data_IF_116240482032
#
_entry.id   IF_116240482032
#
_cell.length_a   1.000
_cell.length_b   1.000
_cell.length_c   1.000
_cell.angle_alpha   90.00
_cell.angle_beta   90.00
_cell.angle_gamma   90.00
#
_symmetry.space_group_name_H-M   'P 1'
#
loop_
_entity.id
_entity.type
_entity.pdbx_description
1 polymer ?
#
# COMPACT_ATOMS: atom_id res chain seq x y z
N UNK A 1 -25.72 -27.98 -15.93
CA UNK A 1 -24.51 -27.09 -16.88
C UNK A 1 -25.32 -27.76 -18.52
N UNK A 2 -25.17 -29.19 -18.96
CA UNK A 2 -25.55 -29.79 -20.06
C UNK A 2 -27.24 -29.69 -20.29
N UNK A 3 -28.02 -29.64 -19.68
CA UNK A 3 -29.16 -29.26 -19.50
C UNK A 3 -29.26 -27.59 -19.87
N UNK A 4 -28.77 -26.77 -19.76
CA UNK A 4 -28.67 -25.28 -19.50
C UNK A 4 -27.95 -24.92 -20.94
N UNK A 5 -26.56 -25.11 -21.45
CA UNK A 5 -26.31 -25.03 -22.97
C UNK A 5 -25.88 -26.27 -23.60
N UNK A 6 -26.71 -26.74 -24.06
CA UNK A 6 -26.47 -28.04 -24.82
C UNK A 6 -25.77 -27.81 -26.19
N UNK A 7 -24.59 -28.48 -26.29
CA UNK A 7 -23.18 -28.64 -27.42
C UNK A 7 -22.37 -27.96 -27.08
N UNK A 8 -22.46 -27.06 -25.79
CA UNK A 8 -21.03 -26.08 -25.40
C UNK A 8 -20.07 -26.79 -24.29
N UNK A 9 -19.26 -28.29 -25.10
CA UNK A 9 -18.68 -29.13 -24.30
C UNK A 9 -17.66 -28.32 -23.71
N UNK A 10 -17.24 -27.18 -24.46
CA UNK A 10 -15.83 -26.33 -23.84
C UNK A 10 -16.17 -25.63 -22.94
N UNK A 11 -17.52 -25.21 -22.41
CA UNK A 11 -17.67 -24.77 -20.98
C UNK A 11 -18.01 -25.76 -19.95
N UNK A 12 -18.47 -26.82 -20.45
CA UNK A 12 -18.24 -27.98 -19.45
C UNK A 12 -17.12 -28.26 -18.85
N UNK A 13 -16.21 -27.87 -19.31
CA UNK A 13 -14.51 -28.42 -19.42
C UNK A 13 -13.75 -26.96 -18.68
N UNK A 14 -14.71 -26.01 -19.21
CA UNK A 14 -13.73 -24.60 -18.35
C UNK A 14 -14.19 -24.66 -16.43
N UNK A 15 -15.66 -24.63 -16.62
CA UNK A 15 -16.10 -24.92 -15.21
C UNK A 15 -16.49 -26.00 -14.43
N UNK A 16 -15.84 -26.89 -14.59
CA UNK A 16 -15.44 -28.09 -14.36
C UNK A 16 -14.36 -27.98 -13.07
N UNK A 17 -14.87 -29.01 -11.63
CA UNK A 17 -14.35 -29.04 -10.59
C UNK A 17 -12.91 -29.33 -10.61
N UNK A 18 -12.92 -30.56 -11.61
CA UNK A 18 -11.34 -31.76 -11.98
C UNK A 18 -11.02 -31.21 -13.17
N UNK A 19 -9.71 -30.26 -12.97
CA UNK A 19 -9.09 -29.79 -14.21
C UNK A 19 -8.35 -31.29 -14.98
N UNK A 20 -8.47 -31.62 -16.04
CA UNK A 20 -8.05 -32.51 -16.77
C UNK A 20 -6.67 -32.09 -17.28
N UNK A 21 -5.61 -33.07 -17.12
CA UNK A 21 -3.85 -32.55 -17.57
C UNK A 21 -3.44 -33.49 -17.18
N UNK A 22 -2.30 -33.68 -17.71
CA UNK A 22 -1.58 -34.86 -17.36
C UNK A 22 -1.67 -35.77 -15.91
N UNK A 23 -1.89 -34.75 -15.07
CA UNK A 23 -1.84 -35.02 -13.64
C UNK A 23 -3.69 -34.49 -13.40
N UNK A 24 -4.53 -35.19 -12.92
CA UNK A 24 -6.16 -34.65 -12.52
C UNK A 24 -5.86 -33.50 -11.20
N UNK A 25 -6.06 -32.54 -11.06
CA UNK A 25 -6.17 -31.75 -10.00
C UNK A 25 -7.85 -30.95 -9.43
N UNK A 26 -8.05 -30.59 -8.75
CA UNK A 26 -9.05 -30.00 -8.19
C UNK A 26 -8.96 -28.39 -7.98
N UNK A 27 -10.31 -27.78 -9.29
CA UNK A 27 -10.28 -26.60 -8.95
C UNK A 27 -10.51 -25.72 -7.83
N UNK A 28 -10.07 -25.82 -7.06
CA UNK A 28 -11.05 -24.83 -5.50
C UNK A 28 -11.36 -24.05 -5.55
N UNK A 29 -11.32 -22.96 -7.16
CA UNK A 29 -12.13 -21.96 -6.70
C UNK A 29 -13.36 -22.22 -7.58
N UNK A 30 -13.50 -23.10 -8.68
CA UNK A 30 -14.65 -23.14 -9.54
C UNK A 30 -15.32 -24.43 -8.13
N UNK A 31 -14.94 -24.87 -7.29
CA UNK A 31 -15.75 -25.73 -6.11
C UNK A 31 -16.11 -24.01 -4.97
N UNK A 32 -15.41 -23.41 -5.00
CA UNK A 32 -16.06 -22.28 -4.10
C UNK A 32 -17.10 -21.51 -4.52
N UNK A 33 -17.13 -21.08 -5.93
CA UNK A 33 -18.22 -20.65 -7.00
C UNK A 33 -19.28 -21.48 -6.41
N UNK A 34 -19.11 -22.60 -6.62
CA UNK A 34 -20.38 -23.49 -6.88
C UNK A 34 -20.76 -23.82 -5.85
N UNK A 35 -20.22 -24.18 -4.42
CA UNK A 35 -20.89 -24.30 -3.31
C UNK A 35 -20.91 -23.29 -2.03
N UNK A 36 -21.17 -21.64 -2.95
CA UNK A 36 -21.30 -20.92 -2.12
C UNK A 36 -22.54 -19.66 -2.76
N UNK A 37 -23.30 -18.77 -1.59
CA UNK A 37 -24.08 -18.48 -2.31
C UNK A 37 -23.91 -16.97 -2.80
N UNK A 38 -22.46 -16.75 -2.65
CA UNK A 38 -22.27 -15.27 -2.98
C UNK A 38 -20.77 -15.26 -3.16
N UNK A 39 -20.06 -14.43 -4.43
CA UNK A 39 -18.95 -14.24 -4.46
C UNK A 39 -18.87 -12.73 -5.09
N UNK A 40 -17.96 -12.72 -4.37
CA UNK A 40 -17.14 -10.84 -4.42
C UNK A 40 -15.92 -10.69 -4.69
N UNK A 41 -15.41 -9.33 -5.71
CA UNK A 41 -14.19 -8.84 -5.87
C UNK A 41 -14.27 -7.78 -4.38
N UNK A 42 -13.02 -7.27 -4.55
CA UNK A 42 -12.75 -6.55 -3.40
C UNK A 42 -12.23 -5.15 -4.08
N UNK A 43 -12.42 -4.56 -5.00
CA UNK A 43 -12.82 -3.31 -5.81
C UNK A 43 -13.19 -3.27 -7.28
N UNK A 44 -14.36 -2.05 -7.24
CA UNK A 44 -15.32 -2.70 -8.38
C UNK A 44 -13.96 -3.06 -9.64
N UNK A 45 -13.33 -2.27 -9.78
CA UNK A 45 -12.46 -3.10 -10.89
C UNK A 45 -12.14 -4.70 -11.50
N UNK A 46 -12.04 -4.75 -9.94
CA UNK A 46 -11.47 -6.24 -9.72
C UNK A 46 -13.09 -7.18 -9.50
N UNK A 47 -13.83 -6.31 -9.64
CA UNK A 47 -15.19 -7.48 -9.69
C UNK A 47 -15.47 -8.01 -10.85
N UNK A 48 -15.22 -6.46 -11.44
CA UNK A 48 -15.25 -6.60 -13.48
C UNK A 48 -14.68 -7.19 -14.11
N UNK A 49 -12.91 -7.83 -13.62
CA UNK A 49 -12.37 -8.42 -14.17
C UNK A 49 -12.57 -9.84 -13.71
N UNK A 50 -13.06 -9.95 -12.51
CA UNK A 50 -13.73 -11.41 -12.25
C UNK A 50 -15.00 -11.89 -13.15
N UNK A 51 -16.03 -11.22 -13.74
CA UNK A 51 -17.30 -11.38 -13.94
C UNK A 51 -16.83 -11.43 -15.83
N UNK A 52 -16.05 -10.80 -16.27
CA UNK A 52 -15.75 -10.75 -17.63
C UNK A 52 -14.42 -11.50 -17.97
N UNK A 53 -13.39 -12.13 -16.79
CA UNK A 53 -12.79 -13.38 -17.65
C UNK A 53 -12.88 -14.37 -16.50
N UNK A 54 -12.11 -14.11 -15.47
CA UNK A 54 -11.98 -15.46 -14.27
C UNK A 54 -13.33 -16.34 -13.78
N UNK A 55 -14.13 -15.99 -14.28
CA UNK A 55 -15.57 -16.85 -13.40
C UNK A 55 -16.62 -15.79 -14.67
N UNK A 56 -16.48 -15.85 -16.10
CA UNK A 56 -17.17 -15.45 -16.90
C UNK A 56 -18.12 -16.51 -17.52
N UNK A 57 -18.11 -17.51 -17.57
CA UNK A 57 -19.42 -18.82 -17.95
C UNK A 57 -19.86 -18.86 -16.36
N UNK A 58 -19.67 -18.17 -15.01
CA UNK A 58 -20.29 -18.99 -14.01
C UNK A 58 -20.98 -17.37 -13.70
N UNK A 59 -20.85 -16.53 -14.02
CA UNK A 59 -21.38 -14.90 -14.27
C UNK A 59 -22.63 -15.16 -15.09
N UNK A 60 -22.69 -15.34 -15.84
CA UNK A 60 -23.33 -15.75 -17.43
C UNK A 60 -24.52 -16.70 -17.10
N UNK A 61 -24.40 -17.91 -16.30
CA UNK A 61 -25.05 -18.74 -15.49
C UNK A 61 -25.77 -18.56 -14.14
N UNK A 62 -24.66 -17.81 -13.19
CA UNK A 62 -25.52 -17.37 -11.94
C UNK A 62 -24.87 -15.94 -11.81
N UNK A 63 -25.81 -14.92 -12.70
CA UNK A 63 -25.28 -13.35 -12.34
C UNK A 63 -25.62 -12.23 -11.01
N UNK A 64 -26.55 -12.93 -10.58
CA UNK A 64 -26.91 -12.56 -8.79
C UNK A 64 -26.06 -12.69 -7.73
N UNK A 65 -25.37 -13.78 -7.87
CA UNK A 65 -24.34 -14.04 -7.04
C UNK A 65 -22.99 -13.58 -6.85
N UNK A 66 -22.91 -12.76 -8.13
CA UNK A 66 -21.50 -11.79 -8.23
C UNK A 66 -21.93 -10.15 -7.91
N UNK A 67 -21.14 -10.42 -6.60
CA UNK A 67 -21.07 -8.78 -5.89
C UNK A 67 -20.00 -8.01 -5.62
N UNK A 68 -19.64 -6.64 -5.30
CA UNK A 68 -18.72 -6.01 -5.08
C UNK A 68 -18.74 -5.57 -3.49
N UNK A 69 -17.74 -6.27 -3.02
CA UNK A 69 -17.11 -4.88 -1.78
C UNK A 69 -15.76 -4.60 -1.51
N UNK A 70 -15.72 -3.30 -2.10
CA UNK A 70 -14.38 -2.57 -1.81
C UNK A 70 -13.74 -2.75 -0.72
N UNK A 71 -12.74 -3.19 -0.34
CA UNK A 71 -11.98 -3.30 0.84
C UNK A 71 -11.90 -1.63 1.45
N UNK A 72 -11.67 -1.95 3.33
CA UNK A 72 -11.59 -0.92 3.81
C UNK A 72 -10.46 -1.03 4.78
N UNK A 73 -10.08 -0.16 5.26
CA UNK A 73 -9.52 -0.09 6.45
C UNK A 73 -9.78 0.75 8.24
N UNK A 74 -10.05 -0.21 9.33
CA UNK A 74 -10.25 0.54 9.98
C UNK A 74 -9.48 2.02 10.71
N UNK A 75 -10.29 2.94 10.63
CA UNK A 75 -9.88 4.01 11.18
C UNK A 75 -9.05 4.21 12.55
N UNK A 76 -9.44 3.33 13.71
CA UNK A 76 -9.21 3.20 15.04
C UNK A 76 -7.57 3.00 14.93
N UNK A 77 -7.49 2.53 13.98
CA UNK A 77 -5.88 1.52 13.87
C UNK A 77 -5.03 2.62 13.08
N UNK A 78 -5.56 2.98 12.23
CA UNK A 78 -4.66 3.69 11.29
C UNK A 78 -4.89 5.36 10.77
N UNK A 79 -5.47 5.86 12.05
CA UNK A 79 -5.83 7.37 12.23
C UNK A 79 -5.53 7.59 13.74
N UNK A 80 -6.37 7.20 14.62
CA UNK A 80 -6.45 7.47 15.84
C UNK A 80 -4.85 6.95 16.62
N UNK A 81 -4.91 5.95 16.59
CA UNK A 81 -4.18 5.06 16.74
C UNK A 81 -2.35 5.71 16.42
N UNK A 82 -1.96 5.82 15.03
CA UNK A 82 -0.80 5.96 14.09
C UNK A 82 -0.75 7.11 14.19
N UNK A 83 -1.72 8.03 14.19
CA UNK A 83 -1.27 9.39 13.79
C UNK A 83 -2.28 10.47 14.69
N UNK A 84 -1.88 10.38 15.91
CA UNK A 84 -3.08 11.18 17.14
C UNK A 84 -2.84 12.41 16.96
N UNK A 85 -2.08 13.05 16.53
CA UNK A 85 -1.55 14.13 16.71
C UNK A 85 -2.26 14.87 15.44
N UNK A 86 -3.13 14.12 13.82
CA UNK A 86 -4.17 14.55 12.85
C UNK A 86 -5.22 14.24 13.76
N UNK A 87 -5.88 13.19 14.13
CA UNK A 87 -7.05 13.02 14.65
C UNK A 87 -7.13 14.05 15.68
N UNK A 88 -6.65 14.71 16.59
CA UNK A 88 -6.63 15.85 17.03
C UNK A 88 -7.09 17.10 16.50
N UNK A 89 -6.33 17.37 15.23
CA UNK A 89 -6.42 18.37 14.85
C UNK A 89 -7.85 18.28 13.99
N UNK A 90 -8.54 17.28 13.23
CA UNK A 90 -9.88 16.77 12.81
C UNK A 90 -10.37 17.04 14.16
N UNK A 91 -10.57 16.83 15.48
CA UNK A 91 -11.09 16.78 16.23
C UNK A 91 -11.72 18.39 16.51
N UNK A 92 -10.59 18.70 16.69
CA UNK A 92 -11.61 20.44 16.87
C UNK A 92 -12.04 21.12 16.10
N UNK A 93 -11.78 20.66 14.75
CA UNK A 93 -12.64 21.03 13.74
C UNK A 93 -14.17 20.78 13.40
N UNK A 94 -14.49 19.66 13.40
CA UNK A 94 -15.45 18.77 13.35
C UNK A 94 -16.03 17.94 14.34
N UNK A 95 -15.60 18.02 15.42
CA UNK A 95 -15.74 16.67 16.39
C UNK A 95 -15.40 15.38 16.32
N UNK A 96 -15.62 14.57 17.18
CA UNK A 96 -15.22 13.17 17.21
C UNK A 96 -16.13 12.25 16.75
N UNK A 97 -17.12 12.81 15.86
CA UNK A 97 -18.32 11.87 15.02
C UNK A 97 -17.63 11.21 13.85
N UNK A 98 -16.39 11.59 13.11
CA UNK A 98 -16.14 11.26 12.32
C UNK A 98 -15.12 9.43 12.88
N UNK A 99 -14.86 9.26 13.86
CA UNK A 99 -14.24 8.26 14.11
C UNK A 99 -15.39 6.54 13.93
N UNK A 100 -16.34 7.00 14.28
CA UNK A 100 -17.50 5.90 14.14
C UNK A 100 -18.30 6.03 12.71
N UNK A 101 -18.14 7.10 12.04
CA UNK A 101 -18.55 7.50 11.01
C UNK A 101 -17.69 8.73 9.64
N UNK A 102 -16.73 7.78 9.10
CA UNK A 102 -15.71 8.03 8.11
C UNK A 102 -16.41 8.80 7.16
N UNK A 103 -17.70 9.31 7.15
CA UNK A 103 -17.82 9.90 6.01
C UNK A 103 -17.64 11.65 6.58
N UNK A 104 -18.10 11.69 7.85
CA UNK A 104 -17.99 12.98 8.76
C UNK A 104 -16.51 14.00 7.84
N UNK A 105 -15.89 13.12 7.32
CA UNK A 105 -14.49 13.72 7.17
C UNK A 105 -14.42 14.66 5.98
N UNK A 106 -15.95 14.52 4.94
CA UNK A 106 -16.43 15.78 3.96
C UNK A 106 -16.42 16.63 4.43
N UNK A 107 -16.45 17.30 5.69
CA UNK A 107 -16.68 18.56 6.12
C UNK A 107 -15.22 19.15 6.38
N UNK A 108 -14.28 18.75 6.21
CA UNK A 108 -12.97 18.98 6.28
C UNK A 108 -12.84 19.89 5.35
N UNK A 109 -13.83 20.00 4.15
CA UNK A 109 -13.70 20.38 2.46
C UNK A 109 -13.92 22.09 2.89
N UNK A 110 -14.58 22.46 3.86
CA UNK A 110 -15.02 23.33 4.31
C UNK A 110 -13.67 24.39 4.53
N UNK A 111 -12.36 23.66 5.13
CA UNK A 111 -11.61 24.24 5.55
C UNK A 111 -10.39 24.38 4.92
N UNK A 112 -10.53 23.89 3.27
CA UNK A 112 -9.21 23.65 2.48
C UNK A 112 -8.58 24.91 1.92
N UNK A 113 -9.18 26.36 2.28
CA UNK A 113 -8.50 27.15 2.33
C UNK A 113 -8.36 28.24 3.63
N UNK A 114 -8.62 27.89 4.96
CA UNK A 114 -8.13 27.70 6.26
C UNK A 114 -6.85 27.78 6.38
N UNK A 115 -6.15 29.00 6.50
CA UNK A 115 -4.63 29.02 6.48
C UNK A 115 -4.16 28.70 7.72
N UNK A 116 -4.93 28.57 8.67
CA UNK A 116 -4.06 28.04 10.38
C UNK A 116 -4.56 26.27 9.92
N UNK A 117 -5.79 25.69 9.36
CA UNK A 117 -5.77 24.65 9.57
C UNK A 117 -4.82 23.76 8.32
N UNK A 118 -4.70 24.35 7.15
CA UNK A 118 -3.29 24.46 6.55
C UNK A 118 -1.95 23.68 6.90
N UNK A 119 -1.91 25.05 8.00
CA UNK A 119 -0.63 25.05 9.19
C UNK A 119 -0.43 23.78 9.93
N UNK A 120 -1.69 23.76 10.50
CA UNK A 120 -2.01 22.86 11.80
C UNK A 120 -1.74 21.21 11.16
N UNK A 121 -2.31 21.13 9.90
CA UNK A 121 -2.27 19.38 9.09
C UNK A 121 -0.50 19.85 8.42
N UNK A 122 0.15 20.35 7.99
CA UNK A 122 1.45 20.44 7.67
C UNK A 122 2.42 20.39 9.33
N UNK A 123 1.99 20.75 10.49
CA UNK A 123 2.71 20.49 11.22
C UNK A 123 2.81 19.52 11.82
N UNK A 124 1.48 18.66 11.64
CA UNK A 124 1.75 17.42 12.26
C UNK A 124 2.39 16.67 11.20
N UNK A 125 2.02 16.74 10.04
CA UNK A 125 2.82 16.18 8.87
C UNK A 125 4.54 16.04 9.01
N UNK A 126 4.94 17.15 9.38
CA UNK A 126 6.44 17.71 9.66
C UNK A 126 6.64 17.38 10.65
N UNK A 127 5.98 16.87 11.80
CA UNK A 127 6.35 16.32 13.34
C UNK A 127 6.49 15.02 13.39
N UNK A 128 5.36 14.20 12.68
CA UNK A 128 6.01 12.89 12.27
C UNK A 128 6.95 12.02 11.13
N UNK A 129 7.08 13.61 10.75
CA UNK A 129 8.64 12.85 9.60
C UNK A 129 9.87 12.81 10.53
N UNK A 130 9.69 13.54 11.31
CA UNK A 130 10.79 13.65 12.62
C UNK A 130 10.72 13.00 13.34
N UNK A 131 9.73 12.14 14.31
CA UNK A 131 9.20 11.33 14.95
C UNK A 131 10.41 9.92 13.96
N UNK A 132 9.37 10.00 12.90
CA UNK A 132 10.50 8.66 12.12
C UNK A 132 11.82 8.55 11.75
N UNK A 133 12.08 9.81 11.60
CA UNK A 133 13.59 10.52 11.19
C UNK A 133 14.42 9.83 12.23
N UNK A 134 13.94 9.92 13.71
CA UNK A 134 14.65 9.99 14.83
C UNK A 134 14.29 8.26 15.53
N UNK A 135 13.27 7.78 15.00
CA UNK A 135 13.04 5.68 15.03
C UNK A 135 14.15 6.00 14.56
N UNK A 136 14.40 5.90 12.93
CA UNK A 136 15.54 5.70 12.26
C UNK A 136 16.65 5.05 12.33
N UNK A 137 17.28 6.39 12.71
CA UNK A 137 18.46 6.71 13.68
C UNK A 137 18.65 6.03 14.65
N UNK A 138 17.82 6.03 15.65
CA UNK A 138 17.87 4.81 16.73
C UNK A 138 18.22 3.23 16.44
N UNK A 139 17.33 3.35 15.60
CA UNK A 139 16.60 1.38 15.30
C UNK A 139 17.94 0.97 14.27
N UNK A 140 17.99 1.70 12.99
CA UNK A 140 18.53 1.35 12.49
C UNK A 140 19.86 2.09 11.92
N UNK A 141 20.47 2.95 12.89
CA UNK A 141 21.72 3.93 12.37
C UNK A 141 21.54 4.60 11.45
N UNK A 142 20.33 5.04 10.48
CA UNK A 142 20.39 5.68 9.37
C UNK A 142 19.96 7.16 9.45
N UNK A 143 20.77 8.44 9.77
CA UNK A 143 20.31 9.57 9.70
C UNK A 143 19.68 10.05 8.31
N UNK A 144 18.48 10.52 8.18
CA UNK A 144 18.13 11.36 7.12
C UNK A 144 17.37 12.97 7.30
N UNK A 145 17.41 13.84 6.06
CA UNK A 145 16.74 14.75 6.22
C UNK A 145 15.56 15.14 6.38
N UNK A 146 14.76 15.15 7.52
CA UNK A 146 12.83 15.57 7.43
C UNK A 146 12.63 16.47 6.97
N UNK A 147 13.05 17.25 6.02
CA UNK A 147 12.70 18.28 5.21
C UNK A 147 12.84 18.28 3.77
N UNK A 148 13.21 16.77 3.42
CA UNK A 148 12.83 16.09 2.74
C UNK A 148 11.79 15.71 2.15
N UNK A 149 11.33 14.89 0.85
CA UNK A 149 10.36 14.49 0.42
C UNK A 149 10.00 13.18 0.88
N UNK A 150 9.47 12.87 1.38
CA UNK A 150 9.14 10.61 2.04
C UNK A 150 8.46 10.11 0.88
N UNK A 151 9.28 9.48 -0.02
CA UNK A 151 8.98 8.68 -1.04
C UNK A 151 9.07 7.80 -0.60
N UNK A 152 7.60 6.98 -0.16
CA UNK A 152 7.70 5.29 0.68
C UNK A 152 6.63 4.48 -0.42
N UNK A 153 7.73 3.54 -0.55
CA UNK A 153 6.81 2.19 -1.32
C UNK A 153 7.00 1.09 -0.30
N UNK A 154 5.83 0.77 0.37
CA UNK A 154 6.14 -0.16 1.36
C UNK A 154 5.00 -1.45 1.33
N UNK A 155 5.30 -2.40 0.78
CA UNK A 155 4.13 -3.72 0.47
C UNK A 155 4.89 -5.19 0.39
N UNK A 156 4.44 -5.98 0.32
CA UNK A 156 5.24 -7.48 -0.16
C UNK A 156 5.91 -7.21 -1.43
N UNK A 157 6.99 -7.50 -1.79
CA UNK A 157 8.27 -7.54 -2.63
C UNK A 157 7.52 -8.72 -3.98
N UNK A 158 7.08 -8.09 -4.75
CA UNK A 158 6.64 -8.82 -6.34
C UNK A 158 6.27 -7.96 -7.35
N UNK A 159 6.74 -8.83 -8.32
CA UNK A 159 7.18 -8.24 -9.69
C UNK A 159 5.89 -7.23 -10.12
N UNK A 160 5.18 -7.77 -10.35
CA UNK A 160 3.53 -6.67 -10.35
C UNK A 160 3.45 -5.55 -9.63
N UNK A 161 3.72 -5.54 -8.99
CA UNK A 161 3.95 -4.48 -7.72
C UNK A 161 4.88 -3.09 -8.07
N UNK A 162 5.71 -3.62 -8.77
CA UNK A 162 6.95 -2.68 -9.75
C UNK A 162 8.02 -2.18 -8.49
N UNK A 163 8.67 -2.72 -7.59
CA UNK A 163 9.17 -1.77 -7.27
C UNK A 163 10.86 -1.77 -7.86
N UNK A 164 10.79 -2.81 -8.78
CA UNK A 164 11.79 -2.50 -9.87
C UNK A 164 11.19 -0.84 -10.88
N UNK A 165 10.12 -0.57 -11.20
CA UNK A 165 10.17 0.64 -11.82
C UNK A 165 10.56 1.75 -10.88
N UNK A 166 10.03 1.40 -9.25
CA UNK A 166 10.48 2.72 -8.71
C UNK A 166 12.38 2.67 -8.47
N UNK A 167 13.13 1.70 -8.76
CA UNK A 167 14.32 1.75 -8.63
C UNK A 167 14.93 1.92 -9.72
N UNK A 168 14.30 2.29 -11.07
CA UNK A 168 14.61 2.52 -12.17
C UNK A 168 14.65 4.16 -11.94
N UNK A 169 13.28 4.89 -11.46
CA UNK A 169 13.28 6.42 -11.44
C UNK A 169 14.35 6.68 -10.08
N UNK A 170 14.57 5.99 -9.05
CA UNK A 170 15.85 6.44 -8.25
C UNK A 170 17.21 6.60 -8.56
N UNK A 171 17.38 5.85 -9.77
CA UNK A 171 18.58 5.78 -10.53
C UNK A 171 18.68 7.29 -11.78
N UNK A 172 17.10 7.13 -12.26
CA UNK A 172 17.44 8.64 -13.09
C UNK A 172 17.37 9.45 -12.30
N UNK A 173 17.14 9.65 -11.50
CA UNK A 173 17.13 11.16 -10.43
C UNK A 173 18.89 11.06 -9.93
N UNK A 174 19.66 10.06 -9.58
CA UNK A 174 20.87 10.15 -9.23
C UNK A 174 21.69 10.65 -10.41
N UNK A 175 21.30 9.77 -11.39
CA UNK A 175 22.03 10.25 -12.87
C UNK A 175 21.82 11.10 -13.03
N UNK A 176 20.40 12.18 -12.56
CA UNK A 176 19.93 13.37 -13.50
C UNK A 176 21.67 14.73 -12.24
N UNK A 177 21.30 14.28 -10.93
CA UNK A 177 22.22 14.95 -9.73
C UNK A 177 23.14 15.09 -10.73
N UNK A 178 24.17 13.93 -10.48
CA UNK A 178 25.24 13.41 -11.31
C UNK A 178 26.16 14.26 -12.45
N UNK A 179 25.24 14.49 -13.40
CA UNK A 179 24.93 15.26 -14.89
C UNK A 179 24.98 16.53 -14.50
N UNK A 180 24.51 17.22 -13.44
CA UNK A 180 24.38 18.52 -13.15
C UNK A 180 24.23 18.91 -11.62
N UNK A 181 25.26 18.79 -10.34
CA UNK A 181 25.51 18.76 -9.25
C UNK A 181 24.90 20.20 -9.34
N UNK A 182 24.77 21.28 -9.67
CA UNK A 182 24.47 22.62 -9.52
C UNK A 182 22.91 23.03 -9.29
N UNK A 183 22.20 22.39 -10.48
CA UNK A 183 21.11 22.30 -10.39
C UNK A 183 19.86 21.76 -8.94
N UNK A 184 19.33 22.45 -8.64
CA UNK A 184 18.41 22.65 -7.92
C UNK A 184 17.28 21.22 -8.01
N UNK A 185 17.38 20.53 -6.78
CA UNK A 185 16.85 19.65 -6.98
C UNK A 185 15.87 19.32 -5.29
N UNK A 186 14.87 18.78 -5.28
CA UNK A 186 13.44 18.94 -4.53
C UNK A 186 14.14 17.51 -3.88
N UNK A 187 14.96 17.71 -1.95
CA UNK A 187 15.68 16.32 -1.74
C UNK A 187 14.19 15.51 -1.39
N UNK A 188 14.94 14.26 -1.77
CA UNK A 188 13.93 12.95 -1.61
C UNK A 188 14.65 11.93 -0.66
N UNK A 189 13.88 11.13 0.34
CA UNK A 189 14.31 10.20 0.97
C UNK A 189 13.00 8.87 0.38
N UNK A 190 13.90 8.39 -0.74
CA UNK A 190 13.08 7.24 -0.50
C UNK A 190 13.18 6.11 -0.29
N UNK A 191 12.09 5.41 0.61
CA UNK A 191 11.98 4.05 1.22
C UNK A 191 11.18 3.32 0.39
N UNK A 192 11.88 2.21 0.63
CA UNK A 192 11.30 0.81 -0.15
C UNK A 192 11.36 -0.17 0.98
N UNK A 193 9.58 -0.69 1.34
CA UNK A 193 10.27 -1.84 2.43
C UNK A 193 8.96 -2.86 2.07
N UNK A 194 9.06 -4.48 2.41
CA UNK A 194 8.71 -5.55 1.99
C UNK A 194 9.17 -6.63 2.86
N UNK A 195 8.48 -7.65 2.38
CA UNK A 195 8.81 -9.16 2.49
C UNK A 195 8.89 -9.83 1.27
N UNK A 196 9.75 -10.54 0.92
CA UNK A 196 10.13 -11.70 -0.40
C UNK A 196 9.29 -13.08 0.42
N UNK A 197 8.59 -13.86 -0.68
CA UNK A 197 8.64 -15.84 -0.44
C UNK A 197 10.07 -16.35 -0.22
N UNK A 198 10.16 -17.07 0.57
CA UNK A 198 11.34 -17.58 0.67
C UNK A 198 11.83 -18.17 -0.83
N UNK A 199 10.87 -18.65 -1.20
CA UNK A 199 11.28 -19.04 -2.45
C UNK A 199 11.25 -18.45 -4.03
N UNK A 200 10.98 -17.29 -3.55
CA UNK A 200 10.97 -16.29 -4.92
C UNK A 200 12.10 -15.59 -5.01
N UNK A 201 12.98 -16.18 -5.85
CA UNK A 201 14.32 -15.61 -6.54
C UNK A 201 14.49 -13.77 -6.46
N UNK A 202 13.48 -13.99 -8.17
CA UNK A 202 13.32 -12.38 -8.39
C UNK A 202 12.81 -11.43 -7.45
N UNK A 203 12.30 -12.17 -6.69
CA UNK A 203 11.60 -10.73 -5.51
C UNK A 203 12.97 -10.58 -4.53
N UNK A 204 13.29 -11.73 -4.18
CA UNK A 204 14.81 -11.45 -3.62
C UNK A 204 16.18 -10.52 -4.02
N UNK A 205 16.09 -10.71 -6.18
CA UNK A 205 16.60 -10.30 -6.31
C UNK A 205 16.57 -8.20 -6.45
N UNK A 206 15.09 -8.24 -6.11
CA UNK A 206 14.70 -7.15 -6.24
C UNK A 206 15.56 -5.97 -5.08
N UNK A 207 14.84 -6.99 -3.78
CA UNK A 207 15.60 -6.84 -2.99
C UNK A 207 17.09 -6.39 -2.64
N UNK A 208 18.02 -7.20 -3.11
CA UNK A 208 19.06 -6.90 -3.19
C UNK A 208 19.70 -5.95 -4.20
N UNK A 209 18.77 -5.22 -5.13
CA UNK A 209 18.99 -4.36 -6.42
C UNK A 209 19.15 -2.94 -4.56
N UNK A 210 17.65 -3.13 -4.54
CA UNK A 210 17.52 -1.87 -3.87
C UNK A 210 18.27 -1.05 -2.55
N UNK A 211 18.91 -2.50 -1.84
CA UNK A 211 19.88 -2.61 -0.85
C UNK A 211 21.36 -1.86 -1.94
N UNK A 212 21.78 -2.44 -2.77
CA UNK A 212 22.75 -1.99 -3.97
C UNK A 212 22.82 -0.35 -4.23
N UNK A 213 21.64 -0.06 -4.98
CA UNK A 213 21.04 0.97 -5.56
C UNK A 213 21.66 1.89 -3.62
N UNK A 214 20.96 1.59 -2.73
CA UNK A 214 21.19 3.07 -1.56
C UNK A 214 22.55 2.81 -1.35
N UNK A 215 23.64 2.00 -1.46
CA UNK A 215 24.55 2.07 -0.87
C UNK A 215 25.68 2.79 -1.85
N UNK A 216 25.34 2.58 -2.87
CA UNK A 216 25.65 3.98 -3.96
C UNK A 216 25.65 5.22 -4.00
N UNK A 217 24.19 5.58 -4.06
CA UNK A 217 23.50 6.85 -3.32
C UNK A 217 23.44 7.52 -2.10
N UNK A 218 23.65 7.07 -1.15
CA UNK A 218 23.85 7.57 -0.02
C UNK A 218 25.23 7.70 0.80
N UNK A 219 26.05 7.01 -0.19
CA UNK A 219 27.77 7.14 0.09
C UNK A 219 28.38 8.17 -1.07
N UNK A 220 27.19 8.66 -1.88
CA UNK A 220 28.07 9.35 -3.17
C UNK A 220 28.08 11.29 -2.54
N UNK A 221 29.31 11.60 -2.81
CA UNK A 221 29.12 12.87 -1.98
C UNK A 221 29.09 14.22 -2.46
N UNK A 222 28.65 14.02 -3.99
CA UNK A 222 27.85 14.85 -4.77
C UNK A 222 26.62 14.79 -4.83
N UNK A 223 26.07 13.83 -4.08
CA UNK A 223 24.48 13.68 -3.96
C UNK A 223 23.78 14.06 -3.04
N UNK A 224 25.11 14.22 -1.94
CA UNK A 224 25.06 14.32 -0.68
C UNK A 224 23.65 14.33 0.22
N UNK A 225 22.41 15.33 0.47
CA UNK A 225 21.08 15.15 1.22
C UNK A 225 20.10 15.43 0.24
N UNK A 226 20.75 15.27 -1.12
CA UNK A 226 19.26 15.38 -1.88
C UNK A 226 18.43 14.00 -2.20
N UNK A 227 19.21 12.97 -2.23
CA UNK A 227 18.65 12.07 -2.62
C UNK A 227 18.74 10.37 -1.28
N UNK A 228 18.40 9.78 -0.86
CA UNK A 228 18.39 9.23 0.12
C UNK A 228 17.76 7.59 -0.34
N UNK A 229 18.49 6.56 -0.29
CA UNK A 229 17.80 5.60 -0.58
C UNK A 229 17.65 4.33 0.47
N UNK A 230 16.59 4.23 1.29
CA UNK A 230 16.44 3.04 2.29
C UNK A 230 15.33 2.47 2.09
N UNK A 231 16.03 0.75 2.48
CA UNK A 231 15.47 -0.28 2.77
C UNK A 231 14.45 -0.08 4.09
N UNK A 232 13.81 -0.59 3.95
CA UNK A 232 12.72 -0.69 5.58
C UNK A 232 12.78 -2.31 5.68
N UNK A 233 13.79 -3.31 6.75
CA UNK A 233 13.87 -3.92 6.91
C UNK A 233 12.47 -4.51 7.94
N UNK A 234 12.11 -5.59 7.74
CA UNK A 234 10.70 -6.83 8.64
C UNK A 234 9.82 -6.21 8.37
N UNK A 235 9.01 -5.08 7.59
CA UNK A 235 8.28 -4.79 7.19
C UNK A 235 7.04 -5.21 7.29
N UNK A 236 6.50 -4.66 8.91
CA UNK A 236 5.12 -5.42 9.91
C UNK A 236 3.54 -4.61 10.23
N UNK A 237 3.10 -4.45 10.26
CA UNK A 237 2.03 -3.42 10.81
C UNK A 237 2.57 -2.65 11.94
N UNK A 238 2.96 -2.94 13.21
CA UNK A 238 4.21 -2.18 13.75
C UNK A 238 4.86 -0.83 13.92
N UNK A 239 5.83 -1.09 12.22
CA UNK A 239 6.63 -0.51 11.67
C UNK A 239 5.78 0.71 10.32
N UNK A 240 4.60 -0.20 10.36
CA UNK A 240 3.65 0.89 8.96
C UNK A 240 3.01 1.97 9.80
N UNK A 241 3.10 1.42 11.79
CA UNK A 241 2.08 2.90 12.67
C UNK A 241 3.05 3.81 12.90
N UNK A 242 4.46 3.41 12.77
CA UNK A 242 5.57 4.48 12.68
C UNK A 242 5.42 6.17 12.65
N UNK A 243 4.39 6.54 13.24
CA UNK A 243 4.17 8.22 13.72
C UNK A 243 3.52 8.82 14.94
N UNK A 244 3.73 7.34 16.02
CA UNK A 244 3.09 7.22 17.01
C UNK A 244 3.97 8.55 18.15
N UNK A 245 3.23 9.60 18.85
CA UNK A 245 3.49 10.09 19.95
C UNK A 245 3.65 8.42 21.02
N UNK A 246 4.32 8.80 21.65
CA UNK A 246 4.49 8.01 22.99
C UNK A 246 3.36 8.90 24.07
N UNK A 247 2.70 7.61 24.75
CA UNK A 247 1.65 8.05 25.06
C UNK A 247 0.43 9.28 25.10
N UNK A 248 -0.64 8.58 24.94
CA UNK A 248 -2.27 9.69 25.09
C UNK A 248 -3.12 8.80 25.99
N UNK A 249 -3.50 8.97 27.04
CA UNK A 249 -4.82 8.68 27.65
C UNK A 249 -6.08 8.32 27.58
N UNK A 250 -6.19 8.35 26.32
CA UNK A 250 -7.42 8.07 25.69
C UNK A 250 -8.22 6.88 25.76
N UNK A 251 -7.65 5.68 26.57
CA UNK A 251 -8.69 4.68 26.82
C UNK A 251 -8.71 4.06 28.05
N UNK A 252 -8.80 5.50 28.99
CA UNK A 252 -9.62 5.31 30.15
C UNK A 252 -11.12 5.64 30.11
N UNK A 253 -11.86 5.52 28.74
CA UNK A 253 -13.44 6.18 29.12
C UNK A 253 -14.07 4.78 28.04
N UNK A 254 -13.32 3.78 28.35
CA UNK A 254 -13.95 2.70 28.09
C UNK A 254 -14.11 1.34 28.87
#
# INVERSE_FOLDING_TARGET
MSALYPGDVDRLRRMSVIEEGDCKSINMANLCVIGSHAVNGVARIHSEIIKASVFKDFYELEPEKFQNKTNGITPRRWLLLCNPGLADVIVERIGEDFITDLRKLKKLLDFVEDEAFIRDVAKVKQENKLKFSAYLEEQYKVKINPSSLFDVHVKRIHEYKRQLLNCLHVIALYNRIRRDPTKSFVPRTVMIGGKAAPGYHMAKMIIKLITSIGDIVNNDPYVGDRLRVIFLENYRVSLAEKGKRTRLNLFHRW
#
